data_IF_660969770154
#
_entry.id   IF_660969770154
#
_cell.length_a   1.000
_cell.length_b   1.000
_cell.length_c   1.000
_cell.angle_alpha   90.00
_cell.angle_beta   90.00
_cell.angle_gamma   90.00
#
_symmetry.space_group_name_H-M   'P 1'
#
loop_
_entity.id
_entity.type
_entity.pdbx_description
1 polymer ?
#
# COMPACT_ATOMS: atom_id res chain seq x y z
N UNK A 1 -55.99 -10.93 15.18
CA UNK A 1 -56.23 -9.83 14.21
C UNK A 1 -56.62 -8.53 14.92
N UNK A 2 -57.05 -8.59 15.63
CA UNK A 2 -57.48 -7.34 16.60
C UNK A 2 -56.12 -6.36 17.38
N UNK A 3 -55.52 -7.46 17.82
CA UNK A 3 -54.12 -6.40 18.73
C UNK A 3 -53.14 -5.88 17.93
N UNK A 4 -52.92 -6.54 16.36
CA UNK A 4 -52.12 -6.38 15.82
C UNK A 4 -52.84 -4.66 14.90
N UNK A 5 -53.78 -5.02 14.85
CA UNK A 5 -54.70 -3.83 13.96
C UNK A 5 -54.55 -1.95 14.67
N UNK A 6 -54.94 -2.74 16.26
CA UNK A 6 -54.79 -1.47 17.44
C UNK A 6 -53.17 -1.45 17.78
N UNK A 7 -52.29 -2.15 17.59
CA UNK A 7 -51.37 -1.71 17.37
C UNK A 7 -50.41 -0.74 15.74
N UNK A 8 -51.22 -1.02 15.02
CA UNK A 8 -50.78 -0.65 13.61
C UNK A 8 -51.67 1.00 13.78
N UNK A 9 -52.82 1.11 14.10
CA UNK A 9 -53.22 2.58 14.20
C UNK A 9 -52.74 2.94 15.58
N UNK A 10 -52.38 2.60 16.38
CA UNK A 10 -51.73 3.63 17.44
C UNK A 10 -50.15 4.03 17.04
N UNK A 11 -49.40 3.22 16.28
CA UNK A 11 -48.30 3.72 15.33
C UNK A 11 -48.84 4.73 13.84
N UNK A 12 -49.54 4.54 13.71
CA UNK A 12 -50.38 5.49 12.42
C UNK A 12 -50.62 6.68 13.46
N UNK A 13 -50.97 6.94 14.60
CA UNK A 13 -51.62 7.80 15.01
C UNK A 13 -51.22 9.44 15.54
N UNK A 14 -49.38 9.08 15.66
CA UNK A 14 -48.58 10.34 15.81
C UNK A 14 -48.45 10.99 14.64
N UNK A 15 -49.14 11.99 14.00
CA UNK A 15 -48.76 13.21 13.27
C UNK A 15 -48.09 14.46 14.29
N UNK A 16 -47.40 14.75 13.77
CA UNK A 16 -46.58 15.72 14.33
C UNK A 16 -46.87 16.87 14.16
N UNK A 17 -46.98 17.97 14.90
CA UNK A 17 -47.95 19.34 14.91
C UNK A 17 -47.12 20.35 13.98
N UNK A 18 -47.70 21.14 13.68
CA UNK A 18 -46.71 22.30 12.88
C UNK A 18 -45.83 23.02 13.65
N UNK A 19 -45.80 22.74 15.06
CA UNK A 19 -44.78 23.20 15.75
C UNK A 19 -43.80 22.23 16.20
N UNK A 20 -43.89 20.77 15.91
CA UNK A 20 -42.69 20.44 15.98
C UNK A 20 -42.25 20.04 14.77
N UNK A 21 -42.65 19.93 13.45
CA UNK A 21 -42.20 20.48 12.10
C UNK A 21 -41.24 21.57 11.96
N UNK A 22 -41.54 22.68 12.53
CA UNK A 22 -40.58 23.75 12.54
C UNK A 22 -39.61 23.96 13.48
N UNK A 23 -39.77 22.84 15.34
CA UNK A 23 -38.29 22.40 15.57
C UNK A 23 -37.33 21.78 14.96
N UNK A 24 -37.93 21.14 13.70
CA UNK A 24 -36.75 20.14 13.08
C UNK A 24 -35.87 20.63 12.42
N UNK A 25 -34.51 20.19 12.04
CA UNK A 25 -33.64 20.71 11.15
C UNK A 25 -34.05 20.44 9.83
N UNK A 26 -35.31 19.88 9.25
CA UNK A 26 -35.79 19.56 7.67
C UNK A 26 -35.64 20.86 7.04
N UNK A 27 -34.66 20.85 5.62
CA UNK A 27 -34.67 21.98 4.90
C UNK A 27 -35.87 22.71 4.55
N UNK A 28 -35.94 23.94 4.49
CA UNK A 28 -37.14 24.88 4.48
C UNK A 28 -38.21 24.38 3.39
N UNK A 29 -37.91 24.25 2.32
CA UNK A 29 -38.74 23.76 1.06
C UNK A 29 -39.43 22.24 1.65
N UNK A 30 -39.04 21.35 2.44
CA UNK A 30 -39.65 20.28 3.17
C UNK A 30 -40.56 20.50 3.89
N UNK A 31 -40.14 21.62 5.52
CA UNK A 31 -40.80 22.28 6.16
C UNK A 31 -42.13 22.76 5.63
N UNK A 32 -42.44 23.25 4.93
CA UNK A 32 -43.06 23.96 3.79
C UNK A 32 -44.60 23.13 3.14
N UNK A 33 -43.71 22.18 2.46
CA UNK A 33 -44.34 20.73 1.78
C UNK A 33 -45.55 19.86 2.90
N UNK A 34 -44.70 20.19 4.24
CA UNK A 34 -45.28 19.26 5.76
C UNK A 34 -46.02 19.69 5.85
N UNK A 35 -46.21 21.38 6.03
CA UNK A 35 -46.94 22.17 6.84
C UNK A 35 -48.43 22.49 6.09
N UNK A 36 -47.62 22.50 4.82
CA UNK A 36 -49.11 22.20 4.14
C UNK A 36 -50.33 21.05 3.87
N UNK A 37 -49.41 20.21 4.06
CA UNK A 37 -50.08 18.95 4.03
C UNK A 37 -50.90 18.06 4.94
N UNK A 38 -50.05 19.13 6.53
CA UNK A 38 -50.76 19.07 8.23
C UNK A 38 -51.94 20.13 7.95
N UNK A 39 -52.12 21.03 7.08
CA UNK A 39 -52.65 22.49 7.19
C UNK A 39 -54.43 21.66 6.24
N UNK A 40 -54.06 20.87 5.34
CA UNK A 40 -55.37 20.12 4.50
C UNK A 40 -55.68 19.15 5.31
N UNK A 41 -54.71 18.29 5.94
CA UNK A 41 -55.40 16.80 6.84
C UNK A 41 -56.35 17.32 8.06
N UNK A 42 -56.04 18.56 9.20
CA UNK A 42 -56.97 18.91 9.46
C UNK A 42 -58.41 19.44 9.26
N UNK A 43 -57.85 20.35 7.62
CA UNK A 43 -59.69 20.93 7.09
C UNK A 43 -60.62 19.58 6.87
N UNK A 44 -59.84 18.37 6.44
CA UNK A 44 -60.70 16.62 5.71
C UNK A 44 -61.33 16.37 7.22
N UNK A 45 -62.70 16.38 7.08
CA UNK A 45 -63.54 15.04 7.72
C UNK A 45 -62.20 13.68 8.46
N UNK A 46 -62.18 13.55 9.75
CA UNK A 46 -61.33 12.37 10.02
C UNK A 46 -62.09 10.87 9.74
N UNK A 47 -61.72 10.06 9.26
CA UNK A 47 -61.67 8.76 8.85
C UNK A 47 -62.56 8.72 7.48
N UNK A 48 -62.09 9.60 6.86
CA UNK A 48 -62.35 9.63 4.97
C UNK A 48 -60.89 9.00 4.23
N UNK A 49 -61.31 8.36 3.00
CA UNK A 49 -59.94 7.48 2.41
C UNK A 49 -59.27 8.73 2.02
N UNK A 50 -59.12 10.39 1.81
CA UNK A 50 -58.36 11.08 1.82
C UNK A 50 -57.80 11.67 2.95
N UNK A 51 -58.18 11.52 3.90
CA UNK A 51 -58.02 11.36 5.20
C UNK A 51 -56.67 10.88 5.67
N UNK A 52 -56.81 9.22 5.35
CA UNK A 52 -56.45 7.82 5.17
C UNK A 52 -54.80 8.29 4.52
N UNK A 53 -55.13 8.47 3.38
CA UNK A 53 -53.83 8.84 2.56
C UNK A 53 -53.13 9.97 2.17
N UNK A 54 -53.37 10.75 2.52
CA UNK A 54 -52.66 12.08 3.10
C UNK A 54 -52.20 11.76 4.25
N UNK A 55 -52.27 10.98 5.98
CA UNK A 55 -51.43 10.82 6.74
C UNK A 55 -50.73 9.57 6.59
N UNK A 56 -50.89 8.92 5.57
CA UNK A 56 -49.56 7.68 5.08
C UNK A 56 -48.51 8.60 4.57
N UNK A 57 -48.84 9.75 3.73
CA UNK A 57 -48.05 10.44 2.81
C UNK A 57 -47.38 11.29 3.52
N UNK A 58 -47.82 12.21 5.27
CA UNK A 58 -47.06 12.68 5.77
C UNK A 58 -46.31 11.93 6.56
N UNK A 59 -46.36 10.68 6.96
CA UNK A 59 -45.33 9.49 7.31
C UNK A 59 -44.05 8.89 6.42
N UNK A 60 -44.73 8.50 5.60
CA UNK A 60 -43.38 8.37 4.54
C UNK A 60 -42.51 9.25 3.90
N UNK A 61 -43.24 10.73 3.62
CA UNK A 61 -42.15 11.90 4.00
C UNK A 61 -41.07 11.68 5.33
N UNK A 62 -41.86 12.02 6.10
CA UNK A 62 -40.93 11.71 7.51
C UNK A 62 -40.07 10.25 7.87
N UNK A 63 -40.48 9.37 7.43
CA UNK A 63 -39.54 8.03 7.47
C UNK A 63 -38.12 8.24 6.00
N UNK A 64 -39.05 8.83 4.88
CA UNK A 64 -38.06 8.89 3.87
C UNK A 64 -37.04 9.88 4.95
N UNK A 65 -37.30 10.99 5.12
CA UNK A 65 -36.76 12.13 6.06
C UNK A 65 -35.59 11.36 7.39
N UNK A 66 -35.95 10.77 8.03
CA UNK A 66 -35.53 10.18 9.46
C UNK A 66 -34.26 9.21 8.66
N UNK A 67 -34.42 8.37 7.71
CA UNK A 67 -33.15 7.61 7.00
C UNK A 67 -32.36 8.77 6.17
N UNK A 68 -32.57 9.61 5.43
CA UNK A 68 -31.91 10.17 5.25
C UNK A 68 -30.90 11.58 6.51
N UNK A 69 -31.64 11.54 7.39
CA UNK A 69 -30.83 12.12 8.54
C UNK A 69 -29.80 11.18 9.48
N UNK A 70 -30.35 9.86 9.46
CA UNK A 70 -29.28 8.77 9.59
C UNK A 70 -27.72 8.97 9.09
N UNK A 71 -28.21 9.28 7.99
CA UNK A 71 -27.40 9.07 7.04
C UNK A 71 -26.02 10.29 6.75
N UNK A 72 -27.11 11.34 7.50
CA UNK A 72 -26.34 12.66 7.22
C UNK A 72 -25.84 12.70 8.51
N UNK A 73 -26.20 12.56 9.41
CA UNK A 73 -25.03 12.94 10.70
C UNK A 73 -23.72 11.45 10.55
N UNK A 74 -24.36 10.40 9.96
CA UNK A 74 -23.26 9.68 10.16
C UNK A 74 -21.79 10.51 9.55
N UNK A 75 -22.36 11.15 8.10
CA UNK A 75 -21.63 11.86 6.89
C UNK A 75 -20.64 13.14 8.07
N UNK A 76 -21.77 13.71 8.62
CA UNK A 76 -21.21 14.73 9.45
C UNK A 76 -20.12 14.13 10.83
N UNK A 77 -20.25 13.27 11.00
CA UNK A 77 -19.45 13.01 12.13
C UNK A 77 -18.00 12.69 11.49
N UNK A 78 -18.20 11.85 10.25
CA UNK A 78 -16.94 11.72 9.05
C UNK A 78 -16.29 13.09 9.19
N UNK A 79 -17.03 14.24 8.30
CA UNK A 79 -16.56 15.22 7.88
C UNK A 79 -15.88 16.22 9.12
N UNK A 80 -16.53 15.88 10.36
CA UNK A 80 -16.06 16.36 11.85
C UNK A 80 -14.68 15.84 12.00
N UNK A 81 -14.63 14.48 12.32
CA UNK A 81 -13.29 13.65 12.29
C UNK A 81 -12.13 14.01 11.24
N UNK A 82 -12.87 14.41 10.24
CA UNK A 82 -11.86 14.55 8.99
C UNK A 82 -11.18 16.26 9.46
N UNK A 83 -11.85 17.12 9.84
CA UNK A 83 -11.46 18.19 9.94
C UNK A 83 -11.15 18.33 11.63
N UNK A 84 -11.93 17.80 12.68
CA UNK A 84 -10.72 18.00 13.71
C UNK A 84 -8.97 16.96 13.29
N UNK A 85 -9.00 16.39 11.85
CA UNK A 85 -7.54 15.76 11.91
C UNK A 85 -6.37 17.02 11.18
N UNK A 86 -7.35 18.20 10.64
CA UNK A 86 -6.91 19.13 10.01
C UNK A 86 -6.73 19.94 11.39
N UNK A 87 -5.01 20.09 11.86
CA UNK A 87 -5.25 21.34 12.40
C UNK A 87 -5.34 22.57 12.17
N UNK A 88 -5.85 23.28 13.60
CA UNK A 88 -5.85 24.71 14.32
C UNK A 88 -6.47 25.53 13.07
N UNK A 89 -7.63 25.98 12.85
CA UNK A 89 -7.96 27.34 11.94
C UNK A 89 -6.60 28.41 12.31
N UNK A 90 -5.36 28.42 12.24
CA UNK A 90 -4.55 29.33 12.13
C UNK A 90 -3.86 29.94 10.95
N UNK A 91 -4.20 31.34 10.78
CA UNK A 91 -3.72 32.36 9.76
C UNK A 91 -2.50 31.44 9.05
N UNK A 92 -2.17 31.19 8.17
CA UNK A 92 -1.06 30.95 7.12
C UNK A 92 0.27 31.29 7.35
N UNK A 93 -0.09 32.76 7.98
CA UNK A 93 1.69 33.52 8.90
C UNK A 93 1.40 32.82 9.68
N UNK A 94 0.52 32.78 10.95
CA UNK A 94 1.37 31.81 12.08
C UNK A 94 1.93 30.43 12.10
N UNK A 95 0.82 30.00 11.31
CA UNK A 95 1.42 28.59 10.61
C UNK A 95 2.56 28.16 10.17
N UNK A 96 3.28 29.40 9.23
CA UNK A 96 4.63 29.51 8.64
C UNK A 96 5.80 29.60 10.09
N UNK A 97 5.48 30.82 10.88
CA UNK A 97 5.92 31.28 12.01
C UNK A 97 5.97 30.24 13.26
N UNK A 98 5.20 29.61 13.44
CA UNK A 98 5.28 28.15 14.50
C UNK A 98 5.90 27.00 13.68
N UNK A 99 6.23 26.80 12.65
CA UNK A 99 6.58 25.38 11.98
C UNK A 99 8.17 25.45 12.56
N UNK A 100 8.42 24.19 12.88
CA UNK A 100 10.13 23.77 13.11
C UNK A 100 11.26 23.59 12.10
N UNK A 101 10.63 24.31 10.73
CA UNK A 101 11.41 23.98 9.63
C UNK A 101 13.00 25.36 10.33
N UNK A 102 14.11 25.23 9.57
CA UNK A 102 14.98 25.50 9.64
C UNK A 102 15.03 26.88 9.46
N UNK A 103 15.87 28.04 9.67
CA UNK A 103 15.49 29.34 9.95
C UNK A 103 15.63 29.84 8.32
N UNK A 104 16.38 29.18 7.63
CA UNK A 104 16.24 29.76 6.25
C UNK A 104 15.29 28.85 5.47
N UNK A 105 14.78 28.22 5.80
CA UNK A 105 13.82 28.24 5.02
C UNK A 105 12.45 28.79 5.10
N UNK A 106 12.52 28.99 6.28
CA UNK A 106 11.34 29.62 6.93
C UNK A 106 11.41 30.95 6.63
N UNK A 107 12.45 31.70 6.48
CA UNK A 107 12.98 33.10 6.01
C UNK A 107 12.46 33.30 4.40
N UNK A 108 12.79 31.99 3.67
CA UNK A 108 12.39 32.04 2.06
C UNK A 108 10.54 31.93 1.68
N UNK A 109 10.22 30.86 2.63
CA UNK A 109 8.77 30.65 2.90
C UNK A 109 7.95 31.86 3.31
N UNK A 110 8.42 32.65 4.43
CA UNK A 110 8.14 33.87 4.74
C UNK A 110 8.29 34.97 3.63
N UNK A 111 8.81 35.41 2.95
CA UNK A 111 9.17 36.02 1.59
C UNK A 111 7.99 36.06 0.46
N UNK A 112 8.08 34.47 0.15
CA UNK A 112 7.13 33.91 -0.44
C UNK A 112 5.45 34.19 0.07
N UNK A 113 5.23 34.04 1.06
CA UNK A 113 4.52 34.65 1.66
C UNK A 113 3.92 36.15 1.42
N UNK A 114 4.82 36.63 1.95
CA UNK A 114 4.61 38.28 1.82
C UNK A 114 4.17 38.60 0.16
N UNK A 115 4.63 38.14 -0.71
CA UNK A 115 4.57 38.06 -2.04
C UNK A 115 2.87 37.44 -2.55
N UNK A 116 2.54 36.93 -1.59
CA UNK A 116 1.31 35.83 -2.46
C UNK A 116 -0.12 36.82 -1.57
N UNK A 117 0.73 37.57 -0.56
CA UNK A 117 -0.57 38.60 0.42
C UNK A 117 -0.37 40.27 -0.59
N UNK A 118 0.15 40.01 -2.08
CA UNK A 118 0.17 41.30 -2.88
C UNK A 118 -0.61 40.84 -3.72
N UNK A 119 -0.91 39.01 -4.13
CA UNK A 119 -1.57 38.81 -5.15
C UNK A 119 -2.87 38.97 -5.45
N UNK A 120 -3.81 39.30 -5.91
CA UNK A 120 -5.16 39.20 -6.15
C UNK A 120 -5.48 37.39 -6.52
N UNK A 121 -6.69 37.17 -5.31
CA UNK A 121 -7.27 35.57 -5.16
C UNK A 121 -7.39 35.04 -6.11
N UNK A 122 -7.89 36.01 -7.83
CA UNK A 122 -8.35 35.23 -8.88
C UNK A 122 -7.20 34.69 -9.66
N UNK A 123 -5.89 34.86 -9.28
CA UNK A 123 -4.51 34.98 -10.30
C UNK A 123 -4.43 33.23 -10.16
N UNK A 124 -3.93 32.56 -11.17
CA UNK A 124 -3.48 31.45 -11.08
C UNK A 124 -2.42 31.07 -10.33
N UNK A 125 -1.73 32.15 -10.13
CA UNK A 125 0.22 32.23 -9.29
C UNK A 125 -0.63 32.24 -8.19
N UNK A 126 -1.51 33.03 -7.18
CA UNK A 126 -1.87 32.88 -6.16
C UNK A 126 -1.90 31.52 -5.66
N UNK A 127 -2.95 30.66 -6.34
CA UNK A 127 -2.69 29.40 -5.90
C UNK A 127 -2.07 28.60 -6.33
N UNK A 128 -1.07 28.44 -7.18
CA UNK A 128 0.19 27.56 -7.42
C UNK A 128 1.42 27.62 -6.25
N UNK A 129 1.37 29.25 -5.53
CA UNK A 129 2.09 29.59 -4.37
C UNK A 129 1.59 29.37 -3.32
N UNK A 130 0.33 29.25 -3.04
CA UNK A 130 -0.29 28.33 -2.07
C UNK A 130 -0.07 27.11 -1.48
N UNK A 131 -0.23 26.59 -2.68
CA UNK A 131 -0.11 25.18 -3.16
C UNK A 131 1.67 24.81 -2.67
N UNK A 132 2.46 25.62 -2.81
CA UNK A 132 3.72 25.76 -2.80
C UNK A 132 3.74 25.91 -1.39
N UNK A 133 3.50 26.88 -0.61
CA UNK A 133 3.39 26.97 0.84
C UNK A 133 3.10 25.78 1.86
N UNK A 134 2.13 25.50 1.42
CA UNK A 134 1.36 24.12 2.06
C UNK A 134 1.86 22.74 1.93
N UNK A 135 2.63 22.60 0.93
CA UNK A 135 3.50 21.41 0.33
C UNK A 135 4.45 21.43 1.18
N UNK A 136 5.20 22.84 1.46
CA UNK A 136 6.61 23.26 2.90
C UNK A 136 6.48 22.87 3.69
N UNK A 137 4.99 23.25 4.53
CA UNK A 137 4.59 23.27 5.66
C UNK A 137 4.01 21.61 6.02
N UNK A 138 4.04 20.65 5.50
CA UNK A 138 3.49 19.68 5.38
C UNK A 138 4.83 18.63 5.28
N UNK A 139 6.05 19.14 5.05
CA UNK A 139 7.43 18.72 5.23
C UNK A 139 7.81 18.23 6.94
N UNK A 140 8.30 17.33 6.99
CA UNK A 140 8.31 16.54 8.24
C UNK A 140 9.41 17.21 8.62
N UNK A 141 9.21 18.19 9.71
CA UNK A 141 10.71 18.71 10.67
C UNK A 141 11.42 17.58 11.99
N UNK A 142 10.90 16.64 12.05
CA UNK A 142 11.31 15.69 13.01
C UNK A 142 11.50 14.40 12.10
N UNK A 143 12.47 13.27 13.25
CA UNK A 143 12.72 12.08 13.32
C UNK A 143 11.93 11.23 14.24
N UNK A 144 12.07 10.00 13.55
CA UNK A 144 11.42 9.22 14.30
C UNK A 144 12.42 8.38 15.19
N UNK A 145 11.90 8.45 16.77
CA UNK A 145 13.14 7.98 17.47
C UNK A 145 13.22 6.10 17.56
N UNK A 146 14.08 5.23 17.47
CA UNK A 146 14.22 4.35 18.34
C UNK A 146 13.86 3.91 19.50
N UNK A 147 13.04 2.90 19.30
CA UNK A 147 12.33 2.43 20.49
C UNK A 147 13.11 2.17 21.76
N UNK A 148 14.40 1.74 21.11
CA UNK A 148 15.76 1.91 22.62
C UNK A 148 16.77 2.58 22.14
N UNK A 149 17.65 3.26 23.22
CA UNK A 149 19.05 3.78 22.93
C UNK A 149 19.92 2.85 23.77
N UNK A 150 21.37 3.85 23.76
CA UNK A 150 22.58 3.18 24.19
C UNK A 150 21.90 3.25 25.89
N UNK A 151 21.48 4.17 26.46
CA UNK A 151 21.29 4.74 27.49
C UNK A 151 19.98 3.16 28.53
N UNK A 152 19.21 2.55 27.98
CA UNK A 152 18.77 1.55 28.48
C UNK A 152 19.03 0.36 28.81
N UNK A 153 20.41 0.25 28.45
CA UNK A 153 21.61 -0.84 29.00
C UNK A 153 21.80 -1.87 28.10
N UNK A 154 22.52 -3.08 28.70
CA UNK A 154 22.72 -3.63 27.37
C UNK A 154 21.44 -5.42 27.44
N UNK A 155 21.42 -5.35 28.55
CA UNK A 155 19.99 -6.32 28.52
C UNK A 155 19.37 -5.87 27.65
N UNK A 156 18.54 -4.89 27.92
CA UNK A 156 17.19 -4.43 26.98
C UNK A 156 17.36 -4.16 25.52
N UNK A 157 18.81 -4.04 25.18
CA UNK A 157 19.54 -3.45 23.65
C UNK A 157 19.45 -5.50 23.28
N UNK A 158 19.97 -5.98 24.23
CA UNK A 158 20.41 -7.32 24.02
C UNK A 158 18.63 -8.44 23.38
N UNK A 159 17.71 -7.64 24.12
CA UNK A 159 16.09 -8.51 23.98
C UNK A 159 15.66 -7.95 22.79
N UNK A 160 15.64 -6.44 22.88
CA UNK A 160 15.08 -5.89 21.77
C UNK A 160 15.80 -6.46 20.36
N UNK A 161 17.01 -6.65 20.16
CA UNK A 161 17.58 -7.44 18.97
C UNK A 161 17.16 -8.93 18.62
N UNK A 162 16.86 -9.51 19.96
CA UNK A 162 16.36 -10.81 19.50
C UNK A 162 14.76 -10.84 19.36
N UNK A 163 13.84 -9.62 19.82
CA UNK A 163 12.56 -9.73 19.36
C UNK A 163 12.54 -9.10 17.64
N UNK A 164 13.48 -8.35 17.47
CA UNK A 164 13.59 -8.21 15.94
C UNK A 164 14.03 -9.38 15.15
N UNK A 165 14.80 -10.40 15.52
CA UNK A 165 15.14 -11.43 15.08
C UNK A 165 14.26 -12.59 14.88
N UNK A 166 13.15 -12.44 16.09
CA UNK A 166 12.10 -13.49 16.04
C UNK A 166 11.20 -12.69 14.80
N UNK A 167 10.58 -11.53 15.11
CA UNK A 167 9.67 -11.30 13.74
C UNK A 167 10.20 -11.66 12.67
N UNK A 168 11.41 -10.97 12.44
CA UNK A 168 12.11 -11.40 10.74
C UNK A 168 12.25 -12.90 10.20
N UNK A 169 12.54 -13.47 11.51
CA UNK A 169 12.54 -15.45 11.05
C UNK A 169 11.21 -16.07 11.00
N UNK A 170 9.90 -15.32 12.03
CA UNK A 170 8.42 -15.12 11.80
C UNK A 170 8.08 -15.33 10.15
N UNK A 171 8.30 -14.10 10.02
CA UNK A 171 7.80 -13.51 8.48
C UNK A 171 8.63 -13.81 6.78
N UNK A 172 10.04 -14.36 7.06
CA UNK A 172 11.04 -14.17 6.31
C UNK A 172 11.88 -15.50 6.85
N UNK A 173 11.54 -16.80 5.88
CA UNK A 173 12.47 -18.13 5.86
C UNK A 173 13.72 -17.71 5.15
N UNK A 174 14.59 -17.98 5.99
CA UNK A 174 16.36 -18.51 5.75
C UNK A 174 16.73 -16.99 5.81
N UNK A 175 17.68 -16.67 4.80
CA UNK A 175 18.40 -15.44 4.71
C UNK A 175 19.18 -14.91 6.07
N UNK A 176 19.64 -16.06 6.87
CA UNK A 176 20.06 -15.58 8.20
C UNK A 176 21.45 -14.66 7.88
N UNK A 177 22.46 -14.80 7.32
CA UNK A 177 23.47 -14.24 7.09
C UNK A 177 23.11 -12.64 6.66
N UNK A 178 22.14 -12.49 5.94
CA UNK A 178 21.31 -11.14 5.52
C UNK A 178 20.80 -10.75 7.01
N UNK A 179 19.66 -11.34 7.53
CA UNK A 179 19.32 -10.96 9.02
C UNK A 179 20.27 -10.66 9.84
N UNK A 180 21.28 -11.36 10.07
CA UNK A 180 22.40 -11.05 11.05
C UNK A 180 23.28 -9.90 10.63
N UNK A 181 23.46 -9.33 9.22
CA UNK A 181 24.31 -8.19 8.68
C UNK A 181 23.39 -7.11 9.28
N UNK A 182 21.97 -7.38 8.96
CA UNK A 182 21.20 -5.73 8.91
C UNK A 182 20.92 -5.87 10.81
N UNK A 183 21.18 -6.88 11.72
CA UNK A 183 20.95 -7.09 12.75
C UNK A 183 22.18 -6.05 13.35
N UNK A 184 23.42 -6.42 12.69
CA UNK A 184 25.00 -5.65 13.20
C UNK A 184 24.84 -3.99 12.86
N UNK A 185 24.12 -3.88 11.65
CA UNK A 185 23.13 -2.37 11.41
C UNK A 185 22.48 -1.73 12.36
N UNK A 186 21.64 -2.25 12.57
CA UNK A 186 20.58 -1.66 14.06
C UNK A 186 21.71 -1.40 15.07
N UNK A 187 22.21 -2.43 15.57
CA UNK A 187 22.99 -2.15 16.86
C UNK A 187 23.86 -1.67 16.71
N UNK A 188 24.68 -1.10 15.68
CA UNK A 188 25.41 0.09 15.54
C UNK A 188 24.79 1.42 15.67
N UNK A 189 23.50 1.61 14.94
CA UNK A 189 22.43 2.60 15.24
C UNK A 189 21.94 2.52 16.47
N UNK A 190 21.53 1.96 17.66
CA UNK A 190 21.27 1.77 18.80
C UNK A 190 22.77 2.65 19.32
N UNK A 191 24.18 2.22 19.26
CA UNK A 191 24.86 2.50 20.06
C UNK A 191 25.90 3.80 19.81
N UNK A 192 25.36 4.29 18.17
CA UNK A 192 25.94 5.49 17.98
C UNK A 192 24.77 6.40 17.55
N UNK A 193 23.68 6.71 17.62
CA UNK A 193 22.54 7.39 17.59
C UNK A 193 23.04 9.12 16.45
N UNK A 194 24.41 9.36 16.66
CA UNK A 194 24.70 10.44 15.50
C UNK A 194 24.95 10.02 14.31
N UNK A 195 25.41 8.77 14.21
CA UNK A 195 25.76 8.23 12.98
C UNK A 195 24.54 8.18 11.57
N UNK A 196 24.96 8.89 10.83
CA UNK A 196 24.25 8.94 9.40
C UNK A 196 23.59 7.86 9.09
N UNK A 197 22.47 7.99 8.23
CA UNK A 197 21.57 7.07 7.94
C UNK A 197 22.47 5.62 7.11
N UNK A 198 21.91 4.67 6.35
CA UNK A 198 22.83 3.56 6.07
C UNK A 198 22.65 3.64 4.39
N UNK A 199 22.73 3.18 3.44
CA UNK A 199 23.17 3.01 2.13
C UNK A 199 23.45 1.59 1.71
N UNK A 200 22.00 0.63 1.57
CA UNK A 200 21.95 -0.96 1.49
C UNK A 200 22.08 -1.41 0.27
N UNK A 201 22.65 -2.44 -0.31
CA UNK A 201 22.81 -3.03 -1.81
C UNK A 201 21.96 -4.23 -1.59
N UNK A 202 21.09 -4.59 -1.76
CA UNK A 202 20.47 -6.45 -1.88
C UNK A 202 20.89 -6.93 -2.78
N UNK A 203 21.78 -7.55 -3.39
CA UNK A 203 22.26 -8.45 -4.48
C UNK A 203 21.37 -9.93 -4.22
N UNK A 204 20.29 -10.06 -5.16
CA UNK A 204 19.57 -11.31 -5.34
C UNK A 204 18.91 -11.78 -6.36
N UNK A 205 18.65 -12.74 -6.75
CA UNK A 205 17.29 -13.26 -7.85
C UNK A 205 16.22 -12.25 -7.66
N UNK A 206 15.36 -11.93 -8.78
CA UNK A 206 13.62 -12.19 -8.54
C UNK A 206 12.82 -12.84 -7.75
N UNK A 207 12.38 -12.11 -6.89
CA UNK A 207 10.91 -12.61 -6.55
C UNK A 207 11.53 -13.34 -5.12
N UNK A 208 12.90 -13.31 -4.51
CA UNK A 208 13.92 -13.80 -3.81
C UNK A 208 12.80 -13.61 -1.85
N UNK A 209 12.26 -12.29 -2.29
CA UNK A 209 11.52 -11.42 -0.86
C UNK A 209 12.79 -9.77 -0.37
N UNK A 210 13.90 -9.83 -1.43
CA UNK A 210 14.14 -8.52 -0.93
C UNK A 210 13.14 -7.10 -0.31
N UNK A 211 12.41 -6.98 -0.57
CA UNK A 211 11.72 -6.36 -0.63
C UNK A 211 10.78 -6.28 0.57
N UNK A 212 10.29 -7.38 0.78
CA UNK A 212 9.31 -7.97 1.83
C UNK A 212 10.43 -7.89 2.95
N UNK A 213 11.39 -8.15 3.35
CA UNK A 213 12.75 -8.63 4.11
C UNK A 213 12.71 -7.44 5.24
N UNK A 214 13.02 -5.85 4.03
CA UNK A 214 12.95 -4.74 4.50
C UNK A 214 11.63 -3.90 5.13
N UNK A 215 10.58 -4.58 4.41
CA UNK A 215 9.28 -4.02 5.20
C UNK A 215 8.89 -4.61 6.38
N UNK A 216 9.48 -6.09 6.04
CA UNK A 216 8.98 -6.39 7.98
C UNK A 216 10.23 -6.49 8.94
N UNK A 217 11.56 -5.53 8.51
CA UNK A 217 12.67 -4.75 8.97
C UNK A 217 11.64 -3.30 9.41
N UNK A 218 11.48 -2.62 9.14
CA UNK A 218 11.01 -1.22 9.42
C UNK A 218 9.73 -1.23 10.68
N UNK A 219 8.46 -2.16 10.32
CA UNK A 219 7.80 -3.01 10.95
C UNK A 219 8.70 -3.03 12.15
N UNK A 220 9.18 -3.92 12.51
CA UNK A 220 10.13 -4.82 13.50
C UNK A 220 10.48 -3.65 14.39
N UNK A 221 11.24 -2.08 13.50
CA UNK A 221 11.67 -1.27 14.43
C UNK A 221 11.17 -0.27 14.55
N UNK A 222 9.74 -0.22 14.14
CA UNK A 222 8.79 1.43 14.17
C UNK A 222 9.42 2.06 13.02
N UNK A 223 10.23 2.16 12.40
CA UNK A 223 10.60 2.92 11.37
C UNK A 223 9.39 3.25 10.25
N UNK A 224 9.12 4.52 9.59
CA UNK A 224 8.60 4.37 8.56
C UNK A 224 9.33 4.12 7.26
N UNK A 225 8.65 3.38 6.21
CA UNK A 225 9.09 2.54 5.30
C UNK A 225 7.98 3.26 4.27
N UNK A 226 8.68 3.33 3.02
CA UNK A 226 8.26 3.58 1.51
C UNK A 226 8.98 2.62 0.70
N UNK A 227 8.52 2.35 -0.38
CA UNK A 227 9.48 1.95 -1.58
C UNK A 227 8.90 2.35 -2.93
N UNK A 228 10.10 2.55 -3.85
CA UNK A 228 9.56 3.33 -5.13
C UNK A 228 10.17 2.36 -5.81
N UNK A 229 9.58 1.95 -7.20
CA UNK A 229 10.21 0.63 -8.14
C UNK A 229 10.92 2.31 -9.16
N UNK A 230 12.11 1.93 -9.56
CA UNK A 230 12.56 2.69 -10.61
C UNK A 230 12.76 1.80 -11.76
N UNK A 231 12.26 0.32 -12.09
CA UNK A 231 11.84 -0.22 -13.27
C UNK A 231 10.90 0.52 -13.99
N UNK A 232 11.26 0.95 -15.18
CA UNK A 232 10.46 1.42 -16.36
C UNK A 232 10.11 2.67 -15.82
N UNK A 233 11.26 3.40 -15.39
CA UNK A 233 11.41 4.58 -15.27
C UNK A 233 12.25 5.49 -15.71
N UNK A 234 11.31 6.61 -17.03
CA UNK A 234 12.37 7.01 -17.92
C UNK A 234 13.05 8.77 -17.67
N UNK A 235 12.35 8.63 -16.42
CA UNK A 235 12.69 10.73 -16.49
C UNK A 235 13.30 10.66 -14.85
N UNK A 236 14.24 11.88 -14.88
CA UNK A 236 15.08 11.98 -12.94
C UNK A 236 13.91 13.07 -12.32
N UNK A 237 13.12 13.69 -12.82
CA UNK A 237 11.88 14.67 -12.86
C UNK A 237 10.58 14.23 -11.92
N UNK A 238 10.42 12.83 -12.31
CA UNK A 238 9.58 12.32 -10.91
C UNK A 238 10.17 12.00 -10.13
N UNK A 239 11.79 11.99 -9.11
CA UNK A 239 12.28 11.66 -8.52
C UNK A 239 11.95 13.05 -8.03
N UNK A 240 12.44 14.17 -8.40
CA UNK A 240 13.07 15.12 -7.98
C UNK A 240 11.99 16.55 -8.43
N UNK A 241 10.97 16.23 -8.76
CA UNK A 241 9.72 17.09 -9.15
C UNK A 241 10.12 17.99 -10.16
N UNK A 242 9.18 18.63 -10.36
CA UNK A 242 9.03 19.98 -12.17
C UNK A 242 9.43 21.05 -11.37
N UNK A 243 9.84 22.18 -12.08
CA UNK A 243 10.34 23.13 -11.58
C UNK A 243 8.92 23.69 -11.07
N UNK A 244 8.76 24.43 -10.17
CA UNK A 244 7.72 25.56 -9.80
C UNK A 244 7.44 26.04 -10.85
N UNK A 245 7.91 27.06 -11.93
CA UNK A 245 7.45 27.73 -13.06
C UNK A 245 6.53 26.96 -13.89
N UNK A 246 6.52 25.73 -13.99
CA UNK A 246 5.54 25.02 -15.15
C UNK A 246 4.30 25.40 -14.35
N UNK A 247 3.27 24.71 -15.20
CA UNK A 247 1.75 24.98 -15.54
C UNK A 247 1.65 23.23 -14.73
N UNK A 248 1.29 22.88 -13.86
CA UNK A 248 0.94 21.28 -12.92
C UNK A 248 2.10 21.07 -12.43
N UNK A 249 3.16 21.94 -11.83
CA UNK A 249 4.80 21.73 -11.68
C UNK A 249 3.75 20.57 -10.00
N UNK A 250 4.45 19.65 -9.89
CA UNK A 250 4.36 19.43 -8.46
C UNK A 250 5.74 18.35 -7.98
N UNK A 251 6.01 18.59 -6.51
CA UNK A 251 6.90 18.41 -5.67
C UNK A 251 7.37 16.52 -6.25
N UNK A 252 8.54 16.02 -6.07
CA UNK A 252 9.27 14.51 -6.45
C UNK A 252 8.75 13.96 -5.72
N UNK A 253 8.24 12.65 -5.89
CA UNK A 253 8.19 10.99 -5.13
C UNK A 253 8.82 11.14 -3.85
N UNK A 254 9.97 11.29 -3.83
CA UNK A 254 10.73 11.88 -2.27
C UNK A 254 10.33 12.75 -1.34
N UNK A 255 10.01 13.75 -2.05
CA UNK A 255 9.55 14.63 -1.10
C UNK A 255 7.81 14.07 -0.75
N UNK A 256 6.90 13.48 -1.71
CA UNK A 256 5.66 13.19 -1.55
C UNK A 256 5.85 11.97 -0.38
N UNK A 257 7.09 11.41 -0.43
CA UNK A 257 6.90 9.97 0.34
C UNK A 257 7.48 10.28 1.64
N UNK A 258 8.31 11.58 1.60
CA UNK A 258 8.30 12.26 3.41
C UNK A 258 7.46 13.01 3.95
N UNK A 259 6.11 13.67 3.40
CA UNK A 259 5.05 13.90 3.78
C UNK A 259 4.32 12.87 3.92
N UNK A 260 4.69 11.71 3.48
CA UNK A 260 3.33 10.43 3.94
C UNK A 260 3.96 9.69 5.32
N UNK A 261 5.34 9.64 4.78
CA UNK A 261 5.77 9.30 6.02
C UNK A 261 6.18 10.30 7.63
N UNK A 262 5.74 11.05 7.44
CA UNK A 262 5.74 12.51 8.27
C UNK A 262 7.11 12.09 9.43
N UNK A 263 8.48 12.19 8.74
CA UNK A 263 9.61 11.84 9.68
C UNK A 263 10.49 12.29 8.42
N UNK A 264 11.89 12.88 9.15
CA UNK A 264 13.19 12.87 8.24
C UNK A 264 14.20 11.90 9.00
N UNK A 265 13.58 10.25 8.91
CA UNK A 265 14.45 9.53 8.85
C UNK A 265 13.27 8.29 8.52
N UNK A 266 13.85 7.17 7.92
CA UNK A 266 13.16 6.32 7.77
C UNK A 266 13.53 5.17 7.11
N UNK A 267 12.71 4.04 6.06
CA UNK A 267 13.50 3.42 5.16
C UNK A 267 13.01 3.57 3.97
N UNK A 268 14.03 4.61 3.04
CA UNK A 268 13.47 3.99 1.11
C UNK A 268 14.22 2.79 0.31
N UNK A 269 13.36 2.69 0.12
CA UNK A 269 13.61 0.98 -0.71
C UNK A 269 13.19 1.57 -2.56
N UNK A 270 15.01 1.45 -2.55
CA UNK A 270 14.84 1.94 -4.42
C UNK A 270 14.66 0.51 -4.99
N UNK A 271 13.77 -0.37 -5.60
CA UNK A 271 13.70 -1.74 -6.06
C UNK A 271 13.83 -1.27 -7.81
N UNK A 272 14.32 -2.30 -8.14
CA UNK A 272 14.20 -2.57 -9.47
C UNK A 272 15.89 -1.31 -10.28
N UNK A 273 16.77 -1.01 -9.50
CA UNK A 273 17.47 -0.37 -9.60
C UNK A 273 18.66 -0.72 -10.90
N UNK A 274 18.30 -2.06 -11.08
CA UNK A 274 19.16 -2.53 -12.72
C UNK A 274 18.72 -2.66 -13.80
N UNK A 275 17.21 -2.32 -13.23
CA UNK A 275 16.23 -1.91 -15.10
C UNK A 275 16.29 -0.22 -14.81
N UNK A 276 17.03 0.56 -14.59
CA UNK A 276 17.10 2.07 -15.19
C UNK A 276 17.78 1.92 -16.15
N UNK A 277 17.13 2.74 -17.48
CA UNK A 277 17.20 2.81 -18.66
C UNK A 277 18.40 3.43 -18.54
N UNK A 278 19.25 3.02 -19.68
CA UNK A 278 20.70 3.41 -20.37
C UNK A 278 20.74 4.05 -21.41
N UNK A 279 20.01 5.33 -21.11
CA UNK A 279 19.44 6.73 -21.77
C UNK A 279 20.10 7.98 -20.93
N UNK A 280 20.04 8.90 -21.77
CA UNK A 280 20.78 10.04 -21.26
C UNK A 280 19.32 10.56 -19.85
N UNK A 281 18.64 10.46 -19.62
CA UNK A 281 17.70 10.21 -18.90
C UNK A 281 17.66 9.24 -17.63
N UNK A 282 18.14 8.11 -17.60
CA UNK A 282 18.68 6.83 -16.88
C UNK A 282 19.66 7.44 -16.20
N UNK A 283 20.37 8.24 -16.93
CA UNK A 283 21.90 8.82 -16.03
C UNK A 283 21.29 9.86 -15.04
N UNK A 284 20.38 10.59 -15.71
CA UNK A 284 19.99 11.31 -14.54
C UNK A 284 19.10 10.99 -13.35
N UNK A 285 18.43 9.86 -13.04
CA UNK A 285 18.10 9.08 -12.03
C UNK A 285 19.19 8.42 -11.34
N UNK A 286 20.17 7.69 -12.21
CA UNK A 286 21.69 7.43 -11.49
C UNK A 286 22.45 8.39 -10.40
N UNK A 287 22.42 9.73 -11.51
CA UNK A 287 22.73 10.86 -10.30
C UNK A 287 21.95 11.29 -8.90
N UNK A 288 20.75 11.26 -9.15
CA UNK A 288 19.95 11.28 -8.24
C UNK A 288 20.00 10.35 -7.09
N UNK A 289 20.48 9.01 -7.42
CA UNK A 289 20.61 7.66 -6.29
C UNK A 289 22.23 8.02 -6.19
N UNK A 290 22.97 8.51 -6.58
CA UNK A 290 24.48 8.44 -6.24
C UNK A 290 24.81 9.86 -5.22
N UNK A 291 23.47 10.79 -5.39
CA UNK A 291 23.14 11.76 -4.21
C UNK A 291 22.68 11.17 -2.89
N UNK A 292 22.18 10.69 -3.39
CA UNK A 292 21.18 9.88 -1.96
C UNK A 292 22.18 9.01 -1.56
N UNK A 293 23.03 8.24 -1.88
CA UNK A 293 23.86 7.62 -0.90
C UNK A 293 24.96 8.23 -0.72
N UNK A 294 25.32 9.64 -0.83
CA UNK A 294 26.61 10.53 -0.14
C UNK A 294 26.38 10.99 0.80
N UNK A 295 26.51 10.48 2.07
CA UNK A 295 26.05 11.37 3.16
C UNK A 295 26.83 12.62 3.75
N UNK A 296 27.67 13.03 2.69
CA UNK A 296 28.20 14.51 2.74
C UNK A 296 27.88 15.35 2.06
N UNK A 297 26.66 14.89 1.15
CA UNK A 297 26.03 15.72 0.47
C UNK A 297 24.30 15.54 0.80
N UNK A 298 23.54 14.36 1.35
CA UNK A 298 22.34 14.05 0.82
C UNK A 298 21.90 14.86 2.02
N UNK A 299 22.53 15.49 3.17
CA UNK A 299 22.19 16.48 4.27
C UNK A 299 21.60 18.30 3.73
N UNK A 300 21.67 18.47 2.05
CA UNK A 300 21.57 19.20 1.75
C UNK A 300 19.93 18.96 0.42
N UNK A 301 19.57 17.76 0.56
CA UNK A 301 18.85 17.70 -0.55
C UNK A 301 18.05 18.48 -1.17
N UNK A 302 17.73 18.92 -2.14
CA UNK A 302 16.97 19.98 -3.66
C UNK A 302 16.07 19.24 -3.82
N UNK A 303 14.73 19.27 -4.07
CA UNK A 303 13.66 19.19 -4.77
C UNK A 303 13.40 20.38 -5.99
N UNK A 304 12.99 19.92 -7.03
CA UNK A 304 12.96 21.10 -8.28
C UNK A 304 11.75 21.88 -8.06
N UNK A 305 10.89 21.34 -7.23
CA UNK A 305 9.85 21.86 -7.46
C UNK A 305 9.24 22.88 -6.18
N UNK A 306 10.37 22.75 -5.28
CA UNK A 306 10.58 23.38 -3.74
C UNK A 306 11.49 24.59 -3.92
N UNK A 307 11.87 24.37 -5.34
CA UNK A 307 13.73 25.26 -5.21
C UNK A 307 14.96 24.79 -4.52
N UNK A 308 15.94 25.58 -5.04
CA UNK A 308 17.35 25.33 -4.23
C UNK A 308 17.69 26.31 -3.03
N UNK A 309 16.34 27.03 -2.36
CA UNK A 309 16.45 27.76 -1.26
C UNK A 309 16.06 26.82 -0.08
N UNK A 310 15.18 25.68 -0.64
CA UNK A 310 14.38 25.14 0.46
C UNK A 310 15.60 23.48 0.59
N UNK A 311 15.99 23.43 1.70
CA UNK A 311 17.14 22.34 1.77
C UNK A 311 16.35 21.45 2.75
N UNK A 312 16.41 20.08 2.40
CA UNK A 312 16.09 18.90 3.21
C UNK A 312 17.15 17.99 3.58
N UNK A 313 17.25 17.72 5.10
CA UNK A 313 18.47 16.97 5.77
C UNK A 313 18.14 15.27 5.76
N UNK A 314 18.54 14.78 4.72
CA UNK A 314 17.95 13.12 4.54
C UNK A 314 19.40 12.58 5.43
N UNK A 315 20.50 12.88 5.72
CA UNK A 315 21.24 12.66 6.06
C UNK A 315 20.85 11.27 7.25
N UNK A 316 19.64 11.36 8.01
CA UNK A 316 19.43 10.20 8.68
C UNK A 316 18.57 8.77 8.20
N UNK A 317 18.32 9.60 7.13
CA UNK A 317 17.67 7.98 5.84
C UNK A 317 18.68 7.06 6.02
N UNK A 318 17.80 5.69 6.16
CA UNK A 318 18.13 4.51 5.31
C UNK A 318 17.60 4.36 3.96
N UNK A 319 18.62 4.21 3.11
CA UNK A 319 18.70 3.81 1.80
C UNK A 319 19.03 2.77 1.17
N UNK A 320 17.96 1.31 0.63
CA UNK A 320 18.17 0.01 0.74
C UNK A 320 17.58 0.39 -0.60
N UNK A 321 18.51 -0.57 -1.77
CA UNK A 321 18.18 -0.75 -3.10
C UNK A 321 18.74 -1.96 -3.84
N UNK A 322 17.21 -2.78 -4.02
CA UNK A 322 17.07 -3.59 -4.45
C UNK A 322 17.56 -3.98 -6.03
N UNK A 323 18.55 -4.85 -6.38
CA UNK A 323 19.17 -5.59 -7.31
C UNK A 323 19.65 -7.11 -7.79
N UNK A 324 19.29 -7.05 -8.99
CA UNK A 324 19.49 -8.39 -9.72
C UNK A 324 20.83 -8.45 -9.94
N UNK A 325 21.52 -7.41 -10.70
CA UNK A 325 22.23 -7.98 -11.44
C UNK A 325 23.59 -6.73 -11.33
N UNK A 326 24.25 -6.89 -10.38
CA UNK A 326 25.08 -5.88 -9.91
C UNK A 326 26.36 -5.32 -11.06
N UNK A 327 26.40 -6.24 -11.95
CA UNK A 327 26.78 -6.03 -13.68
C UNK A 327 26.21 -4.67 -13.93
N UNK A 328 24.66 -4.33 -14.08
CA UNK A 328 24.56 -3.54 -14.85
C UNK A 328 23.77 -2.07 -14.45
N UNK A 329 24.63 -1.90 -12.83
CA UNK A 329 24.74 -0.65 -11.98
C UNK A 329 26.08 0.13 -12.32
N UNK A 330 25.90 1.43 -12.43
CA UNK A 330 27.43 1.89 -12.04
C UNK A 330 28.16 1.96 -11.29
N UNK A 331 29.15 1.26 -11.36
CA UNK A 331 30.60 1.02 -10.51
C UNK A 331 30.55 2.49 -9.13
N UNK A 332 30.68 3.79 -9.60
CA UNK A 332 30.46 4.61 -8.72
C UNK A 332 29.57 4.58 -7.64
N UNK A 333 28.04 3.78 -8.18
CA UNK A 333 27.16 3.93 -7.28
C UNK A 333 27.31 2.79 -5.95
N UNK A 334 27.76 1.36 -6.78
CA UNK A 334 28.23 0.40 -6.23
C UNK A 334 28.91 0.54 -4.84
N UNK A 335 29.93 1.46 -5.31
CA UNK A 335 31.43 1.69 -4.55
C UNK A 335 30.70 2.61 -2.96
N UNK A 336 29.52 2.85 -3.10
CA UNK A 336 28.92 3.72 -2.19
C UNK A 336 27.98 2.98 -1.48
N UNK A 337 27.39 2.10 -1.79
CA UNK A 337 26.79 0.60 -1.02
C UNK A 337 27.50 -0.39 -0.35
N UNK A 338 26.91 -0.32 0.51
CA UNK A 338 27.30 -2.01 1.48
C UNK A 338 26.46 -2.48 0.62
N UNK A 339 26.86 -3.80 -0.29
CA UNK A 339 26.38 -4.99 -1.00
C UNK A 339 26.18 -5.95 0.32
N UNK A 340 25.21 -6.62 0.06
CA UNK A 340 25.09 -7.63 1.08
C UNK A 340 23.88 -8.49 -0.35
N UNK A 341 24.42 -9.71 -0.21
CA UNK A 341 24.39 -10.81 -1.28
C UNK A 341 23.17 -11.98 -0.37
N UNK A 342 21.89 -11.75 -0.86
CA UNK A 342 20.95 -12.59 -0.77
C UNK A 342 20.48 -13.89 -1.96
N UNK A 343 21.34 -14.68 -1.05
CA UNK A 343 21.32 -16.04 -1.65
C UNK A 343 19.83 -16.68 -2.26
N UNK A 344 20.10 -17.69 -3.27
CA UNK A 344 18.74 -18.16 -3.69
C UNK A 344 18.67 -19.16 -2.81
N UNK A 345 17.38 -19.83 -3.34
CA UNK A 345 16.49 -20.67 -1.80
C UNK A 345 17.07 -22.11 -2.89
N UNK A 346 17.72 -23.28 -1.78
CA UNK A 346 17.65 -24.69 -2.38
C UNK A 346 16.63 -25.20 -2.76
N UNK A 347 16.43 -26.32 -3.34
CA UNK A 347 14.90 -26.97 -3.53
C UNK A 347 14.42 -27.40 -2.45
N UNK A 348 15.31 -27.93 -0.97
CA UNK A 348 14.80 -28.27 0.49
C UNK A 348 14.26 -27.08 0.75
N UNK A 349 14.61 -25.91 1.16
CA UNK A 349 14.30 -24.90 1.20
C UNK A 349 13.05 -24.60 0.90
N UNK A 350 13.04 -24.31 -0.44
CA UNK A 350 11.66 -24.02 -1.52
C UNK A 350 10.49 -25.28 -0.84
N UNK A 351 11.08 -26.07 -0.77
CA UNK A 351 10.08 -27.59 -0.13
C UNK A 351 9.50 -27.16 1.05
N UNK A 352 10.17 -26.53 1.97
CA UNK A 352 9.24 -26.34 3.34
C UNK A 352 9.08 -25.11 3.32
N UNK A 353 9.29 -24.23 2.71
CA UNK A 353 8.64 -22.75 2.33
C UNK A 353 7.28 -23.21 1.54
N UNK A 354 6.85 -24.21 0.68
CA UNK A 354 5.76 -24.31 0.30
C UNK A 354 4.71 -24.81 1.44
N UNK A 355 5.26 -25.91 1.94
CA UNK A 355 4.29 -26.66 3.21
C UNK A 355 4.12 -25.73 4.81
N UNK A 356 5.69 -24.70 4.98
CA UNK A 356 4.95 -24.05 5.72
C UNK A 356 4.27 -22.45 6.12
N UNK A 357 4.10 -21.99 4.55
CA UNK A 357 3.98 -20.81 4.27
C UNK A 357 2.95 -20.55 3.26
N UNK A 358 3.52 -21.50 1.60
CA UNK A 358 2.73 -20.62 0.56
C UNK A 358 1.58 -22.04 0.38
N UNK A 359 1.43 -22.78 0.96
CA UNK A 359 0.11 -23.78 0.47
C UNK A 359 -0.66 -23.06 1.65
N UNK A 360 -0.67 -23.06 3.01
CA UNK A 360 -1.38 -22.69 3.80
C UNK A 360 -2.01 -20.99 3.68
N UNK A 361 -1.09 -19.95 3.05
CA UNK A 361 -1.88 -19.08 2.09
C UNK A 361 -2.52 -19.20 1.30
N UNK A 362 -2.54 -19.92 0.00
CA UNK A 362 -3.48 -20.29 -1.15
C UNK A 362 -4.60 -20.83 -0.41
N UNK A 363 -4.33 -21.80 0.34
CA UNK A 363 -5.34 -21.93 0.77
C UNK A 363 -6.47 -21.12 1.50
N UNK A 364 -5.61 -20.19 2.72
CA UNK A 364 -6.79 -19.64 3.17
C UNK A 364 -7.49 -18.63 2.29
N UNK A 365 -6.78 -18.23 1.17
CA UNK A 365 -7.28 -17.23 0.04
C UNK A 365 -8.19 -17.39 -0.44
N UNK A 366 -8.23 -18.93 -0.66
CA UNK A 366 -9.71 -19.63 -1.46
C UNK A 366 -10.40 -20.45 -0.44
N UNK A 367 -10.32 -20.19 0.60
CA UNK A 367 -11.59 -20.37 2.44
C UNK A 367 -11.24 -22.14 2.15
N UNK A 368 -10.88 -22.95 1.73
CA UNK A 368 -10.56 -24.51 1.98
C UNK A 368 -10.01 -24.97 3.51
N UNK A 369 -10.43 -25.60 3.77
CA UNK A 369 -9.40 -26.10 4.71
C UNK A 369 -8.39 -26.69 4.56
N UNK A 370 -7.18 -26.91 5.57
CA UNK A 370 -6.01 -26.84 6.07
C UNK A 370 -5.59 -28.76 5.29
N UNK A 371 -6.72 -29.53 5.72
CA UNK A 371 -6.52 -31.23 5.26
C UNK A 371 -7.21 -31.53 4.11
N UNK A 372 -7.56 -30.44 3.19
CA UNK A 372 -8.30 -30.77 1.80
C UNK A 372 -7.65 -30.61 0.99
N UNK A 373 -5.96 -30.39 0.70
CA UNK A 373 -5.22 -30.07 -0.47
C UNK A 373 -3.62 -30.40 0.66
N UNK A 374 -2.81 -31.56 -0.26
CA UNK A 374 -1.66 -31.98 0.45
C UNK A 374 -0.82 -32.15 -1.15
N UNK A 375 0.48 -31.58 -0.79
CA UNK A 375 1.48 -32.24 -2.08
C UNK A 375 1.94 -34.05 -1.91
N UNK A 376 2.41 -34.50 -2.76
CA UNK A 376 3.52 -35.61 -2.48
C UNK A 376 5.16 -34.96 -2.71
N UNK A 377 6.27 -35.61 -2.47
CA UNK A 377 7.36 -34.75 -2.33
C UNK A 377 7.87 -35.09 -3.91
N UNK A 378 7.31 -35.96 -4.84
CA UNK A 378 7.79 -36.00 -5.86
C UNK A 378 7.37 -34.64 -7.01
N UNK A 379 5.63 -34.37 -6.31
CA UNK A 379 5.08 -33.18 -7.14
C UNK A 379 5.71 -31.77 -6.65
N UNK A 380 6.26 -31.79 -5.46
CA UNK A 380 6.60 -30.96 -5.02
C UNK A 380 8.22 -30.59 -5.79
N UNK A 381 8.66 -31.74 -5.83
CA UNK A 381 9.86 -31.74 -6.61
C UNK A 381 9.87 -31.41 -7.93
N UNK A 382 8.88 -31.54 -8.66
CA UNK A 382 8.78 -31.77 -10.19
C UNK A 382 8.18 -30.19 -10.39
N UNK A 383 7.47 -29.58 -9.18
CA UNK A 383 7.11 -28.13 -9.61
C UNK A 383 7.94 -27.23 -9.72
N UNK A 384 8.77 -27.66 -8.76
CA UNK A 384 10.10 -26.40 -8.70
C UNK A 384 10.80 -26.68 -9.68
N UNK A 385 11.23 -27.65 -9.74
CA UNK A 385 12.28 -28.07 -11.23
C UNK A 385 11.60 -27.29 -12.24
N UNK A 386 10.59 -27.25 -12.67
CA UNK A 386 9.62 -26.96 -13.86
C UNK A 386 9.33 -25.15 -13.46
N UNK A 387 9.09 -24.68 -12.31
CA UNK A 387 9.00 -23.34 -12.06
C UNK A 387 10.75 -22.58 -12.39
N UNK A 388 11.52 -23.13 -12.10
CA UNK A 388 13.09 -23.16 -12.23
C UNK A 388 13.20 -22.70 -13.56
N UNK A 389 13.28 -23.98 -14.35
CA UNK A 389 13.19 -23.86 -15.59
C UNK A 389 12.44 -22.63 -16.46
N UNK A 390 11.04 -22.57 -16.37
CA UNK A 390 10.34 -21.62 -16.45
C UNK A 390 11.07 -20.05 -16.36
N UNK A 391 11.76 -19.92 -15.51
CA UNK A 391 12.24 -18.87 -15.11
C UNK A 391 14.10 -18.38 -15.79
N UNK A 392 14.26 -19.96 -15.27
CA UNK A 392 15.59 -19.35 -16.70
C UNK A 392 15.55 -19.14 -18.26
N UNK A 393 14.27 -19.98 -18.77
CA UNK A 393 13.77 -19.23 -19.99
C UNK A 393 13.67 -17.76 -20.27
N UNK A 394 13.06 -17.58 -19.26
CA UNK A 394 12.33 -15.69 -19.25
C UNK A 394 13.61 -15.23 -18.88
N UNK A 395 14.41 -15.29 -18.23
CA UNK A 395 15.71 -14.42 -18.00
C UNK A 395 16.99 -14.52 -18.90
N UNK A 396 16.82 -15.99 -19.51
CA UNK A 396 18.33 -16.22 -20.06
C UNK A 396 19.25 -16.03 -18.64
N UNK A 397 18.99 -16.30 -18.02
CA UNK A 397 19.97 -16.75 -16.38
C UNK A 397 20.19 -18.20 -16.36
N UNK A 398 21.29 -18.76 -17.06
CA UNK A 398 22.10 -19.96 -16.95
C UNK A 398 21.82 -21.16 -15.86
N UNK A 399 22.21 -19.76 -14.92
CA UNK A 399 22.60 -20.42 -13.16
C UNK A 399 21.04 -21.01 -12.42
N UNK A 400 19.92 -21.20 -13.24
CA UNK A 400 18.87 -21.58 -13.13
C UNK A 400 18.12 -21.41 -11.68
N UNK A 401 18.59 -20.63 -10.83
CA UNK A 401 17.78 -20.40 -9.45
C UNK A 401 16.82 -19.34 -9.71
N UNK A 402 15.37 -19.86 -9.07
CA UNK A 402 14.60 -18.92 -9.49
C UNK A 402 13.89 -18.08 -8.09
N UNK A 403 13.53 -17.29 -7.63
CA UNK A 403 13.08 -16.77 -6.73
C UNK A 403 11.42 -17.82 -6.52
N UNK A 404 10.77 -17.64 -5.89
CA UNK A 404 10.03 -18.22 -5.19
C UNK A 404 8.40 -17.93 -6.15
N UNK A 405 8.60 -16.45 -6.41
CA UNK A 405 7.25 -16.02 -7.22
C UNK A 405 6.41 -16.50 -7.77
N UNK A 406 7.18 -17.16 -8.84
CA UNK A 406 6.85 -18.07 -10.08
C UNK A 406 6.33 -19.38 -9.00
N UNK A 407 6.63 -20.15 -8.29
CA UNK A 407 6.55 -20.79 -7.25
C UNK A 407 5.02 -20.71 -6.47
N UNK A 408 5.36 -19.72 -6.01
CA UNK A 408 3.84 -19.07 -5.16
C UNK A 408 2.64 -18.66 -5.86
N UNK A 409 2.92 -18.40 -7.45
CA UNK A 409 2.04 -18.52 -8.83
C UNK A 409 0.95 -19.62 -8.66
N UNK A 410 2.05 -20.38 -8.93
CA UNK A 410 1.77 -22.07 -9.44
C UNK A 410 0.87 -22.93 -8.90
N UNK A 411 1.53 -22.61 -7.45
CA UNK A 411 0.69 -23.09 -6.41
C UNK A 411 -0.88 -22.54 -5.99
N UNK A 412 -0.38 -21.45 -6.17
CA UNK A 412 -2.03 -20.49 -5.68
C UNK A 412 -3.28 -21.00 -6.94
N UNK A 413 -2.72 -20.96 -8.10
CA UNK A 413 -3.45 -21.59 -9.96
C UNK A 413 -3.78 -23.47 -8.96
N UNK A 414 -2.67 -24.19 -8.91
CA UNK A 414 -3.50 -25.32 -8.40
C UNK A 414 -4.63 -25.51 -7.26
N UNK A 415 -4.15 -24.39 -6.41
CA UNK A 415 -5.43 -24.71 -5.55
C UNK A 415 -6.32 -23.89 -6.25
N UNK A 416 -6.49 -22.76 -6.15
CA UNK A 416 -7.72 -22.28 -7.09
C UNK A 416 -8.73 -23.53 -8.19
N UNK A 417 -7.68 -24.43 -8.85
CA UNK A 417 -8.10 -25.21 -9.46
C UNK A 417 -8.95 -26.44 -8.89
N UNK A 418 -7.93 -27.30 -7.75
CA UNK A 418 -8.60 -27.95 -6.92
C UNK A 418 -9.96 -27.21 -6.20
N UNK A 419 -10.09 -26.16 -5.84
CA UNK A 419 -11.26 -25.80 -4.70
C UNK A 419 -12.35 -25.50 -6.47
N UNK A 420 -12.30 -25.42 -7.57
CA UNK A 420 -13.01 -24.94 -8.42
C UNK A 420 -13.48 -26.79 -8.60
N UNK A 421 -12.75 -27.86 -8.72
CA UNK A 421 -12.93 -28.98 -8.91
C UNK A 421 -14.24 -29.54 -7.75
N UNK A 422 -13.82 -29.50 -6.38
CA UNK A 422 -14.09 -29.27 -5.31
C UNK A 422 -15.96 -28.68 -5.53
N UNK A 423 -16.15 -27.49 -6.18
CA UNK A 423 -17.02 -26.89 -6.01
C UNK A 423 -18.15 -27.63 -7.74
N UNK A 424 -17.85 -28.15 -8.27
CA UNK A 424 -18.68 -28.60 -9.91
C UNK A 424 -18.71 -30.06 -10.21
N UNK A 425 -17.38 -30.78 -9.22
CA UNK A 425 -17.49 -32.41 -9.42
C UNK A 425 -18.79 -32.98 -8.52
N UNK A 426 -19.91 -33.56 -9.04
CA UNK A 426 -20.59 -33.77 -8.10
C UNK A 426 -20.47 -35.31 -6.96
N UNK A 427 -21.41 -36.29 -6.44
CA UNK A 427 -21.14 -37.20 -5.83
C UNK A 427 -20.77 -38.50 -6.77
N UNK A 428 -21.41 -38.38 -7.68
CA UNK A 428 -20.99 -39.38 -8.38
C UNK A 428 -19.83 -39.49 -9.27
N UNK A 429 -18.90 -38.69 -9.27
CA UNK A 429 -18.29 -38.09 -9.74
C UNK A 429 -18.29 -37.34 -11.17
N UNK A 430 -19.15 -37.43 -11.63
CA UNK A 430 -18.99 -36.54 -12.95
C UNK A 430 -19.43 -35.10 -12.77
N UNK A 431 -18.92 -34.19 -13.62
CA UNK A 431 -19.13 -32.85 -13.85
C UNK A 431 -20.58 -32.66 -14.14
N UNK A 432 -20.87 -31.30 -13.00
CA UNK A 432 -22.07 -30.99 -13.72
C UNK A 432 -22.33 -30.06 -14.82
N UNK A 433 -23.03 -28.82 -14.92
CA UNK A 433 -23.27 -28.62 -16.12
C UNK A 433 -22.51 -27.52 -17.10
N UNK A 434 -20.91 -27.83 -16.39
CA UNK A 434 -19.93 -26.63 -16.69
C UNK A 434 -18.63 -27.93 -16.70
N UNK A 435 -17.72 -28.42 -18.20
CA UNK A 435 -16.86 -29.59 -17.76
C UNK A 435 -15.41 -28.45 -18.13
N UNK A 436 -14.70 -28.71 -16.87
CA UNK A 436 -13.30 -27.76 -17.23
C UNK A 436 -12.80 -28.02 -18.55
N UNK A 437 -11.64 -27.17 -19.07
CA UNK A 437 -10.66 -27.66 -19.75
C UNK A 437 -9.76 -28.73 -19.33
N UNK A 438 -9.63 -29.20 -18.10
CA UNK A 438 -8.60 -29.68 -16.98
C UNK A 438 -9.61 -31.22 -16.27
N UNK A 439 -8.95 -32.39 -16.43
CA UNK A 439 -9.92 -33.15 -16.10
C UNK A 439 -9.01 -33.63 -15.00
N UNK A 440 -9.54 -34.07 -13.72
CA UNK A 440 -8.94 -34.97 -12.52
C UNK A 440 -10.15 -36.54 -12.43
N UNK A 441 -9.41 -37.31 -12.88
CA UNK A 441 -10.20 -38.70 -12.74
C UNK A 441 -10.14 -39.17 -11.29
N UNK A 442 -10.91 -39.83 -10.63
CA UNK A 442 -11.57 -40.41 -9.11
C UNK A 442 -11.01 -38.92 -8.02
N UNK A 443 -11.72 -37.65 -8.57
CA UNK A 443 -11.76 -36.27 -7.92
C UNK A 443 -12.27 -36.99 -6.70
N UNK A 444 -11.38 -36.82 -5.31
CA UNK A 444 -12.18 -36.91 -3.86
C UNK A 444 -10.96 -35.98 -2.84
N UNK A 445 -11.81 -35.30 -1.95
CA UNK A 445 -11.15 -34.46 -0.99
C UNK A 445 -11.16 -35.37 0.89
N UNK A 446 -9.92 -35.37 1.47
CA UNK A 446 -9.01 -34.80 0.93
C UNK A 446 -7.82 -35.13 -0.53
N UNK A 447 -7.34 -33.95 -1.05
CA UNK A 447 -6.95 -34.54 -2.29
C UNK A 447 -5.31 -34.40 -2.36
N UNK A 448 -4.40 -35.74 -2.50
CA UNK A 448 -3.27 -35.75 -2.71
C UNK A 448 -2.55 -35.35 -3.80
N UNK A 449 -1.82 -34.20 -4.13
CA UNK A 449 -1.52 -33.66 -5.73
C UNK A 449 -0.24 -33.99 -5.52
N UNK A 450 -0.02 -35.00 -6.82
CA UNK A 450 0.59 -36.08 -7.60
C UNK A 450 1.36 -35.47 -8.75
N UNK A 451 2.22 -35.77 -9.69
CA UNK A 451 2.90 -34.89 -10.76
C UNK A 451 2.08 -35.05 -11.70
N UNK A 452 1.55 -36.17 -12.02
CA UNK A 452 0.51 -36.34 -12.95
C UNK A 452 -0.29 -35.25 -13.21
N UNK A 453 -1.13 -35.29 -11.38
CA UNK A 453 -2.35 -33.75 -11.58
C UNK A 453 -1.60 -32.50 -11.97
N UNK A 454 -0.54 -32.47 -11.65
CA UNK A 454 0.07 -30.95 -12.22
C UNK A 454 0.05 -30.76 -13.54
N UNK A 455 0.66 -31.92 -13.99
CA UNK A 455 0.75 -31.63 -15.94
C UNK A 455 -0.83 -31.67 -16.18
N UNK A 456 -2.03 -32.28 -15.61
CA UNK A 456 -3.11 -32.76 -16.19
C UNK A 456 -3.77 -31.08 -15.81
N UNK A 457 -3.44 -29.94 -14.71
CA UNK A 457 -4.03 -28.99 -14.52
C UNK A 457 -3.69 -28.24 -15.31
N UNK A 458 -2.88 -28.40 -16.06
CA UNK A 458 -2.22 -27.23 -17.23
C UNK A 458 -1.24 -26.03 -16.47
N UNK A 459 -0.32 -26.17 -15.28
CA UNK A 459 -0.59 -24.95 -14.54
C UNK A 459 0.70 -24.55 -14.85
N UNK A 460 1.63 -25.36 -15.76
CA UNK A 460 3.06 -25.72 -16.15
C UNK A 460 2.45 -24.96 -17.83
N UNK A 461 2.83 -24.11 -18.18
CA UNK A 461 1.88 -23.54 -19.69
C UNK A 461 3.78 -24.05 -20.41
N UNK A 462 3.22 -25.33 -21.21
CA UNK A 462 4.06 -25.47 -22.40
C UNK A 462 4.24 -24.62 -23.50
N UNK A 463 5.30 -23.65 -22.87
CA UNK A 463 5.18 -22.40 -25.02
C UNK A 463 5.57 -23.47 -25.98
N UNK A 464 4.51 -23.66 -26.19
CA UNK A 464 5.28 -24.19 -28.12
C UNK A 464 6.40 -23.89 -28.49
N UNK A 465 7.11 -24.68 -28.61
CA UNK A 465 8.21 -24.06 -29.75
C UNK A 465 7.38 -23.36 -31.07
N UNK A 466 8.43 -22.04 -30.84
CA UNK A 466 8.06 -21.29 -32.05
C UNK A 466 7.83 -22.03 -33.22
N UNK A 467 6.54 -21.59 -34.27
CA UNK A 467 6.28 -21.92 -35.29
C UNK A 467 7.03 -22.20 -36.10
N UNK A 468 7.78 -23.47 -36.90
CA UNK A 468 8.82 -23.65 -37.79
C UNK A 468 8.71 -22.71 -38.58
N UNK A 469 9.61 -22.05 -38.79
CA UNK A 469 10.03 -20.92 -39.88
C UNK A 469 9.64 -21.03 -41.37
N UNK A 470 9.05 -22.18 -41.58
CA UNK A 470 8.46 -22.42 -42.77
C UNK A 470 7.55 -21.96 -43.21
N UNK A 471 6.49 -21.23 -41.65
CA UNK A 471 5.09 -20.38 -41.87
C UNK A 471 5.15 -19.23 -41.84
N UNK A 472 6.69 -18.85 -42.46
CA UNK A 472 6.97 -17.06 -42.93
C UNK A 472 7.37 -17.57 -44.37
N UNK A 473 7.69 -17.91 -45.08
CA UNK A 473 7.51 -18.34 -46.32
C UNK A 473 6.24 -18.27 -47.37
#
# INVERSE_FOLDING_TARGET
YEPEYKRICEVIDVIPSIQDVLKTELPFKLKCELMEKIIILENIQPDTFEHLGLKKSIQNDLNIYNNLNTNYLQYSDIEMKMNDSSCEDLPLKYKILKSCMPMNNKITVYRKYKYWETLNESAGESTKLLNWINTILELPTITTQLPITISDGNNIISKFLYDVRYILNAEIYGMESVKEHILCILNTKITNPKLTGASLGLVGVQGIGKTKLIQVLAKAIALPFTSISLGGMSDGDHLLGHSFTYEGSRPGIIVDSLIRMKSLNGIFNFDEIDKISKTTHGDEISKVMLHLCDFTQNNEFVDKYLGNDIKIDLSKMWFVYSLNYKELIDKTLLDRLTLVEVPAYTTKEKKEMVIKYLLPEAIKNTGMSKEDVSFSDDALSYLITETDKMYSRETRDIKGNSGVRKLKDAIGTIVMKVNYLKNTVLDDGTYGNMTPSFEIKNFKLPFKITKEHIENLNVITKVELEPPMSMYM
#
